data_IF_086264749153
#
_entry.id   IF_086264749153
#
_cell.length_a   1.000
_cell.length_b   1.000
_cell.length_c   1.000
_cell.angle_alpha   90.00
_cell.angle_beta   90.00
_cell.angle_gamma   90.00
#
_symmetry.space_group_name_H-M   'P 1'
#
loop_
_entity.id
_entity.type
_entity.pdbx_description
1 polymer ?
#
# COMPACT_ATOMS: atom_id res chain seq x y z
N UNK A 1 -18.33 6.48 -1.93
CA UNK A 1 -17.89 5.41 -2.58
C UNK A 1 -17.15 5.03 -1.62
N UNK A 2 -17.87 3.62 -1.47
CA UNK A 2 -17.21 2.14 -0.67
C UNK A 2 -15.95 2.28 0.00
N UNK A 3 -14.97 3.19 1.06
CA UNK A 3 -15.37 2.52 2.32
C UNK A 3 -14.00 1.53 2.86
N UNK A 4 -13.35 1.31 3.52
CA UNK A 4 -11.51 0.47 4.09
C UNK A 4 -11.95 -0.71 2.84
N UNK A 5 -10.99 -1.23 2.76
CA UNK A 5 -10.61 -2.42 1.64
C UNK A 5 -9.41 -3.09 2.38
N UNK A 6 -9.34 -4.34 1.83
CA UNK A 6 -8.02 -4.83 1.80
C UNK A 6 -7.54 -5.70 0.71
N UNK A 7 -6.64 -5.40 0.28
CA UNK A 7 -6.43 -6.35 -1.14
C UNK A 7 -6.19 -7.77 -0.54
N UNK A 8 -6.62 -8.49 -2.02
CA UNK A 8 -6.40 -9.77 -2.10
C UNK A 8 -4.33 -10.09 -1.83
N UNK A 9 -4.24 -11.25 -1.64
CA UNK A 9 -2.63 -11.79 -1.04
C UNK A 9 -1.62 -11.80 -2.08
N UNK A 10 -0.85 -11.17 -2.12
CA UNK A 10 0.18 -10.92 -3.35
C UNK A 10 1.59 -10.39 -2.95
N UNK A 11 2.63 -10.66 -3.59
CA UNK A 11 3.99 -10.03 -3.71
C UNK A 11 4.04 -8.85 -4.41
N UNK A 12 4.30 -8.07 -2.85
CA UNK A 12 4.43 -6.18 -3.05
C UNK A 12 5.54 -5.95 -4.33
N UNK A 13 5.43 -5.15 -5.33
CA UNK A 13 6.03 -5.01 -6.40
C UNK A 13 6.09 -3.55 -6.68
N UNK A 14 6.97 -2.97 -7.09
CA UNK A 14 7.21 -1.57 -7.38
C UNK A 14 7.11 -0.65 -6.09
N UNK A 15 7.48 -0.98 -4.92
CA UNK A 15 7.50 -0.05 -3.56
C UNK A 15 9.26 0.67 -3.80
N UNK A 16 8.62 2.25 -4.02
CA UNK A 16 9.59 3.38 -3.87
C UNK A 16 9.05 4.41 -3.00
N UNK A 17 9.95 5.00 -2.82
CA UNK A 17 9.69 6.43 -2.25
C UNK A 17 10.14 7.41 -3.40
N UNK A 18 8.72 8.63 -3.63
CA UNK A 18 9.62 9.36 -4.50
C UNK A 18 9.97 10.68 -4.37
N UNK A 19 10.23 11.22 -3.22
CA UNK A 19 10.45 12.48 -2.86
C UNK A 19 11.22 12.44 -1.18
N UNK A 20 11.40 13.82 -1.02
CA UNK A 20 12.20 14.40 0.18
C UNK A 20 10.78 14.24 1.21
N UNK A 21 9.78 14.10 1.41
CA UNK A 21 9.09 13.98 2.28
C UNK A 21 8.39 12.43 2.45
N UNK A 22 9.29 11.53 1.67
CA UNK A 22 8.76 10.26 2.02
C UNK A 22 7.62 9.80 1.61
N UNK A 23 7.05 10.38 0.93
CA UNK A 23 5.65 9.55 -0.27
C UNK A 23 6.24 8.55 -0.96
N UNK A 24 5.25 7.34 -0.30
CA UNK A 24 5.72 6.22 -0.17
C UNK A 24 4.76 5.23 -1.35
N UNK A 25 4.84 4.66 -2.38
CA UNK A 25 4.15 4.00 -3.25
C UNK A 25 4.33 2.31 -3.25
N UNK A 26 3.60 1.62 -3.25
CA UNK A 26 3.60 0.15 -3.74
C UNK A 26 2.70 -0.43 -4.50
N UNK A 27 2.62 -1.17 -5.73
CA UNK A 27 2.27 -1.67 -6.44
C UNK A 27 1.90 -3.26 -5.12
N UNK A 28 0.07 -3.36 -5.92
CA UNK A 28 -0.63 -4.64 -5.44
C UNK A 28 -1.78 -4.72 -6.11
N UNK A 29 -2.27 -6.06 -6.43
CA UNK A 29 -3.61 -5.95 -7.37
C UNK A 29 -4.76 -5.27 -6.75
N UNK A 30 -4.87 -4.81 -7.83
CA UNK A 30 -5.99 -3.70 -7.71
C UNK A 30 -7.94 -4.15 -6.72
N UNK A 31 -7.95 -3.09 -5.73
CA UNK A 31 -8.92 -3.35 -5.26
C UNK A 31 -10.03 -2.07 -5.31
N UNK A 32 -10.77 -2.38 -4.83
CA UNK A 32 -11.65 -1.40 -4.64
C UNK A 32 -11.08 0.38 -5.30
N UNK A 33 -10.80 1.13 -4.42
CA UNK A 33 -9.96 2.71 -4.66
C UNK A 33 -9.13 2.49 -6.00
N UNK A 34 -8.50 1.44 -6.41
CA UNK A 34 -6.89 1.21 -6.66
C UNK A 34 -6.72 0.83 -8.10
N UNK A 35 -6.15 1.43 -9.04
CA UNK A 35 -5.23 1.11 -10.20
C UNK A 35 -3.94 -0.05 -10.39
N UNK A 36 -3.86 -0.37 -9.10
CA UNK A 36 -2.80 -1.20 -9.03
C UNK A 36 -1.66 -0.25 -7.81
N UNK A 37 -2.06 1.05 -7.71
CA UNK A 37 -1.50 1.48 -6.91
C UNK A 37 -1.97 1.64 -5.14
N UNK A 38 -0.99 1.86 -4.05
CA UNK A 38 -1.68 1.98 -3.29
C UNK A 38 -0.38 3.05 -2.24
N UNK A 39 -0.75 3.74 -1.84
CA UNK A 39 0.09 5.10 -1.29
C UNK A 39 0.16 4.61 0.49
N UNK A 40 1.49 5.29 1.53
CA UNK A 40 1.48 4.79 2.61
C UNK A 40 1.90 6.48 3.11
N UNK A 41 1.12 6.58 3.23
CA UNK A 41 1.66 8.69 3.99
C UNK A 41 2.92 8.77 5.19
N UNK A 42 3.80 9.27 5.17
CA UNK A 42 5.00 9.46 5.67
C UNK A 42 4.90 9.80 6.80
N UNK A 43 3.18 10.79 7.20
CA UNK A 43 2.96 10.86 8.61
C UNK A 43 2.22 9.48 9.43
N UNK A 44 2.11 8.16 8.91
CA UNK A 44 1.37 7.47 9.59
C UNK A 44 1.96 6.54 10.95
N UNK A 45 1.38 6.92 11.78
CA UNK A 45 2.34 6.41 13.26
C UNK A 45 3.05 5.27 12.94
N UNK A 46 2.61 4.37 12.13
CA UNK A 46 3.36 3.18 11.78
C UNK A 46 4.49 2.86 10.53
N UNK A 47 4.27 4.08 9.84
CA UNK A 47 5.31 4.45 8.40
C UNK A 47 6.35 3.36 8.56
N UNK A 48 7.44 3.33 9.52
CA UNK A 48 8.73 2.49 9.53
C UNK A 48 8.45 0.85 9.58
N UNK A 49 7.38 0.35 9.98
CA UNK A 49 7.00 -0.46 10.57
C UNK A 49 5.82 -1.39 9.00
N UNK A 50 5.39 -0.63 8.69
CA UNK A 50 4.74 -0.66 7.58
C UNK A 50 5.62 -1.48 6.27
N UNK A 51 6.58 0.06 6.03
CA UNK A 51 7.39 0.20 4.77
C UNK A 51 8.03 -1.19 5.11
N UNK A 52 9.03 -1.41 5.66
CA UNK A 52 9.87 -2.62 6.56
C UNK A 52 9.15 -4.15 6.14
N UNK A 53 8.06 -4.50 6.63
CA UNK A 53 7.05 -5.43 6.02
C UNK A 53 6.96 -5.61 4.68
N UNK A 54 6.56 -4.42 4.06
CA UNK A 54 6.01 -4.35 3.11
C UNK A 54 7.51 -4.74 1.66
N UNK A 55 8.78 -3.92 2.24
CA UNK A 55 10.30 -4.19 1.55
C UNK A 55 10.42 -5.92 1.87
N UNK A 56 10.00 -6.32 3.37
CA UNK A 56 10.51 -7.53 3.25
C UNK A 56 10.12 -8.59 2.53
N UNK A 57 8.64 -8.06 2.13
CA UNK A 57 8.02 -9.07 1.35
C UNK A 57 8.11 -9.09 0.22
N UNK A 58 8.54 -7.71 -0.53
CA UNK A 58 9.52 -7.58 -2.06
C UNK A 58 10.22 -8.66 -2.01
N UNK A 59 11.73 -8.35 -1.47
CA UNK A 59 13.02 -9.05 -1.56
C UNK A 59 13.04 -10.71 -1.02
N UNK A 60 12.16 -11.03 -0.32
CA UNK A 60 12.25 -12.34 0.25
C UNK A 60 10.86 -13.11 -0.91
N UNK A 61 9.83 -12.37 -1.57
CA UNK A 61 9.06 -12.88 -2.46
C UNK A 61 7.66 -13.75 -1.42
N UNK A 62 7.79 -13.17 -0.54
CA UNK A 62 6.23 -13.15 0.83
C UNK A 62 5.09 -12.63 0.19
N UNK A 63 4.17 -13.09 0.59
CA UNK A 63 2.80 -12.25 -0.09
C UNK A 63 2.22 -11.40 1.31
N UNK A 64 1.47 -10.47 1.07
CA UNK A 64 0.81 -9.65 2.00
C UNK A 64 -0.42 -9.25 1.32
N UNK A 65 -1.27 -8.48 2.45
CA UNK A 65 -2.08 -8.27 2.28
C UNK A 65 -2.23 -6.81 2.85
N UNK A 66 -2.83 -5.80 1.95
CA UNK A 66 -2.88 -4.18 2.23
C UNK A 66 -4.09 -3.76 2.79
N UNK A 67 -4.74 -3.11 4.07
CA UNK A 67 -5.06 -2.73 4.68
C UNK A 67 -5.73 -0.94 3.88
N UNK A 68 -6.64 -0.38 3.49
CA UNK A 68 -6.39 0.51 3.12
C UNK A 68 -8.01 1.32 3.56
N UNK A 69 -7.92 2.61 4.01
CA UNK A 69 -9.21 3.35 4.43
C UNK A 69 -9.98 4.07 3.35
N UNK A 70 -8.80 4.96 2.62
CA UNK A 70 -10.17 5.71 1.69
C UNK A 70 -9.34 5.83 0.64
N UNK A 71 -10.25 6.52 -0.83
CA UNK A 71 -9.13 6.23 -2.01
C UNK A 71 -8.48 7.88 -1.85
N UNK A 72 -7.27 8.33 -2.34
CA UNK A 72 -6.67 9.50 -2.31
C UNK A 72 -6.52 9.51 -3.70
N UNK A 73 -5.53 10.89 -4.03
CA UNK A 73 -5.33 11.26 -6.11
C UNK A 73 -6.16 11.17 -6.77
N UNK A 74 -6.82 12.01 -6.75
CA UNK A 74 -8.04 12.50 -7.59
C UNK A 74 -9.07 11.80 -8.30
N UNK A 75 -10.37 12.06 -8.61
CA UNK A 75 -11.24 11.05 -9.17
C UNK A 75 -10.76 9.85 -10.43
N UNK A 76 -10.16 10.44 -10.76
CA UNK A 76 -9.54 9.70 -12.20
C UNK A 76 -8.79 8.38 -11.69
N UNK A 77 -7.77 8.40 -10.73
CA UNK A 77 -6.78 7.48 -11.00
C UNK A 77 -6.59 7.24 -9.02
N UNK A 78 -7.42 6.98 -8.49
CA UNK A 78 -7.53 6.86 -7.06
C UNK A 78 -6.29 5.81 -6.78
N UNK A 79 -5.88 6.28 -5.16
CA UNK A 79 -4.65 5.58 -4.86
C UNK A 79 -5.08 4.67 -3.61
N UNK A 80 -5.49 3.33 -2.88
CA UNK A 80 -5.43 2.94 -2.04
C UNK A 80 -4.58 3.50 -0.76
N UNK A 81 -5.08 4.68 0.25
CA UNK A 81 -4.16 4.79 1.15
C UNK A 81 -4.15 3.62 2.22
N UNK A 82 -2.86 3.32 2.69
CA UNK A 82 -2.85 2.39 3.27
C UNK A 82 -2.43 2.84 5.04
N UNK A 83 -3.49 1.72 5.60
CA UNK A 83 -3.70 2.19 7.23
C UNK A 83 -2.84 0.57 7.36
N UNK A 84 -2.69 -0.14 7.07
CA UNK A 84 -2.06 -1.87 7.86
C UNK A 84 -1.55 -2.29 6.44
N UNK A 85 -1.12 -3.63 7.07
CA UNK A 85 -0.28 -4.56 6.37
C UNK A 85 0.07 -5.98 7.45
N UNK A 86 -0.64 -6.78 6.54
CA UNK A 86 -0.12 -8.52 7.39
C UNK A 86 0.40 -9.28 6.31
N UNK A 87 1.43 -10.14 7.05
CA UNK A 87 1.53 -10.67 6.52
C UNK A 87 0.95 -11.97 6.19
N UNK A 88 0.85 -12.77 4.81
CA UNK A 88 0.19 -13.87 4.63
C UNK A 88 0.81 -15.46 4.61
N UNK A 89 1.49 -15.94 5.29
CA UNK A 89 2.20 -17.44 4.90
C UNK A 89 1.08 -18.10 4.16
#
# INVERSE_FOLDING_TARGET
MSTPGTTTSAVPVNLHIVNTNSDTFVQLPATGCSTSVYYLSPSHKKYDAIFSVLLTAQTTGKKVRAKFDKCVNSTSNPFGNIVGVYLND
#
